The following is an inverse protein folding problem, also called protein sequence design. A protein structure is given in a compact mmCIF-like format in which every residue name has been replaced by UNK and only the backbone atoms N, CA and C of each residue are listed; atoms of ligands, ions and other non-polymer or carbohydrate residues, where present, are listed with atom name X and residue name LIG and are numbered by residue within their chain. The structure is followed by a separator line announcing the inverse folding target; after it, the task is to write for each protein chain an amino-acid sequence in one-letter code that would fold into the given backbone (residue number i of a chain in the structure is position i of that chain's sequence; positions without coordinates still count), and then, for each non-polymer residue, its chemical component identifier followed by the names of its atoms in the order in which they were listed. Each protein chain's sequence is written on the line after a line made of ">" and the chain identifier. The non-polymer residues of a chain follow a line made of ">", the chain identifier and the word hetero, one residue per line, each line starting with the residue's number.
data_IF_557404933443
#
_entry.id   IF_557404933443
#
_cell.length_a   1.000
_cell.length_b   1.000
_cell.length_c   1.000
_cell.angle_alpha   90.00
_cell.angle_beta   90.00
_cell.angle_gamma   90.00
#
_symmetry.space_group_name_H-M   'P 1'
#
loop_
_entity.id
_entity.type
_entity.pdbx_description
1 polymer ?
#
# COMPACT_ATOMS: atom_id res chain seq x y z
N UNK A 1 -22.43 -19.40 48.76
CA UNK A 1 -23.73 -18.47 48.03
C UNK A 1 -23.55 -19.04 46.71
N UNK A 2 -24.72 -19.65 46.28
CA UNK A 2 -25.03 -19.99 44.63
C UNK A 2 -25.55 -18.99 44.65
N UNK A 3 -25.43 -17.80 43.43
CA UNK A 3 -26.82 -17.03 43.00
C UNK A 3 -26.84 -18.02 41.59
N UNK A 4 -28.23 -18.48 41.52
CA UNK A 4 -28.54 -19.14 40.07
C UNK A 4 -29.32 -18.05 39.64
N UNK A 5 -28.69 -17.41 38.27
CA UNK A 5 -29.72 -16.76 37.38
C UNK A 5 -30.72 -17.57 36.51
N UNK A 6 -31.74 -17.58 37.03
CA UNK A 6 -32.71 -17.76 35.93
C UNK A 6 -32.87 -17.64 35.23
N UNK A 7 -33.04 -17.84 33.42
CA UNK A 7 -33.54 -17.36 32.50
C UNK A 7 -34.95 -16.51 32.37
N UNK A 8 -35.00 -15.58 31.94
CA UNK A 8 -36.32 -14.92 32.19
C UNK A 8 -36.68 -14.97 30.43
N UNK A 9 -37.25 -15.60 29.75
CA UNK A 9 -38.11 -15.80 28.57
C UNK A 9 -39.16 -15.02 28.40
N UNK A 10 -39.22 -13.73 27.72
CA UNK A 10 -40.58 -13.18 27.02
C UNK A 10 -41.30 -13.32 26.09
N UNK A 11 -42.46 -13.70 25.62
CA UNK A 11 -43.00 -14.49 24.82
C UNK A 11 -43.25 -12.82 23.34
N UNK A 12 -42.45 -12.99 22.43
CA UNK A 12 -43.20 -12.77 21.04
C UNK A 12 -43.59 -11.09 21.15
N UNK A 13 -43.10 -10.32 19.97
CA UNK A 13 -43.07 -9.34 19.30
C UNK A 13 -42.98 -9.58 18.27
N UNK A 14 -43.36 -9.59 17.29
CA UNK A 14 -43.28 -9.59 15.88
C UNK A 14 -43.48 -8.45 15.43
N UNK A 15 -42.38 -7.42 15.43
CA UNK A 15 -42.29 -6.26 14.79
C UNK A 15 -40.45 -5.64 15.18
N UNK A 16 -39.44 -5.94 13.91
CA UNK A 16 -39.10 -5.28 13.73
C UNK A 16 -37.98 -5.85 12.20
N UNK A 17 -38.88 -6.58 11.10
CA UNK A 17 -37.90 -6.52 10.19
C UNK A 17 -37.46 -5.35 9.06
N UNK A 18 -36.44 -4.27 10.22
CA UNK A 18 -35.92 -2.98 9.88
C UNK A 18 -34.61 -3.44 10.62
N UNK A 19 -34.07 -3.73 10.89
CA UNK A 19 -32.44 -2.97 11.55
C UNK A 19 -31.24 -3.61 10.55
N UNK A 20 -30.08 -2.45 9.96
CA UNK A 20 -29.00 -3.17 9.96
C UNK A 20 -28.16 -2.84 11.59
N UNK A 21 -28.85 -3.90 12.51
CA UNK A 21 -28.48 -3.69 13.39
C UNK A 21 -27.07 -4.19 13.76
N UNK A 22 -26.08 -3.42 13.47
CA UNK A 22 -24.57 -3.03 13.83
C UNK A 22 -24.85 -3.52 15.55
N UNK A 23 -24.76 -4.82 16.21
CA UNK A 23 -24.91 -4.97 17.52
C UNK A 23 -23.34 -5.90 17.79
N UNK A 24 -22.88 -5.08 19.37
CA UNK A 24 -21.94 -5.66 19.93
C UNK A 24 -22.57 -7.10 20.11
N UNK A 25 -21.68 -7.86 19.89
CA UNK A 25 -21.98 -9.46 20.26
C UNK A 25 -21.07 -9.86 21.36
N UNK A 26 -22.10 -10.35 22.50
CA UNK A 26 -21.23 -10.92 23.89
C UNK A 26 -21.25 -12.54 23.85
N UNK A 27 -19.91 -13.39 24.10
CA UNK A 27 -20.13 -14.52 24.23
C UNK A 27 -18.54 -14.99 24.68
N UNK A 28 -18.34 -16.13 24.62
CA UNK A 28 -16.92 -16.85 24.26
C UNK A 28 -16.48 -17.04 22.91
N UNK A 29 -17.42 -17.30 22.00
CA UNK A 29 -17.30 -16.92 20.50
C UNK A 29 -16.99 -15.57 20.10
N UNK A 30 -16.69 -14.43 20.66
CA UNK A 30 -16.66 -13.79 19.99
C UNK A 30 -15.68 -12.24 21.23
N UNK A 31 -15.69 -12.38 22.80
CA UNK A 31 -14.37 -12.56 23.32
C UNK A 31 -13.13 -13.12 23.47
N UNK A 32 -12.22 -11.89 23.56
CA UNK A 32 -10.92 -12.80 23.69
C UNK A 32 -10.70 -13.49 24.89
N UNK A 33 -10.05 -14.32 25.01
CA UNK A 33 -9.50 -14.79 26.50
C UNK A 33 -8.38 -14.31 26.84
N UNK A 34 -8.30 -13.33 28.00
CA UNK A 34 -7.31 -12.22 28.69
C UNK A 34 -6.58 -13.36 29.25
N UNK A 35 -5.17 -13.27 29.00
CA UNK A 35 -4.24 -13.63 29.74
C UNK A 35 -3.60 -13.46 30.96
N UNK A 36 -3.54 -14.23 31.80
CA UNK A 36 -3.24 -13.96 33.14
C UNK A 36 -1.44 -13.09 33.49
N UNK A 37 -1.45 -12.31 34.03
CA UNK A 37 -0.28 -11.53 34.06
C UNK A 37 0.66 -12.21 34.50
N UNK A 38 1.90 -12.47 33.60
CA UNK A 38 2.65 -13.04 34.41
C UNK A 38 3.92 -12.19 34.35
N UNK A 39 4.62 -12.34 35.20
CA UNK A 39 5.72 -11.22 35.50
C UNK A 39 7.45 -11.71 34.73
N UNK A 40 6.92 -12.97 34.15
CA UNK A 40 8.04 -13.67 33.64
C UNK A 40 8.48 -13.07 32.09
N UNK A 41 9.62 -12.14 32.31
CA UNK A 41 9.86 -11.53 31.04
C UNK A 41 9.98 -12.20 29.76
N UNK A 42 8.63 -12.88 29.00
CA UNK A 42 8.20 -13.25 27.96
C UNK A 42 9.72 -13.14 27.26
N UNK A 43 10.72 -14.17 26.33
CA UNK A 43 11.61 -13.96 26.20
C UNK A 43 11.79 -12.97 24.65
N UNK A 44 12.31 -12.03 24.48
CA UNK A 44 12.61 -10.80 23.86
C UNK A 44 12.84 -11.34 22.06
N UNK A 45 12.01 -12.32 21.65
CA UNK A 45 12.20 -13.01 20.71
C UNK A 45 10.66 -12.62 19.45
N UNK A 46 10.29 -11.77 19.79
CA UNK A 46 9.01 -11.64 18.54
C UNK A 46 9.49 -11.29 17.14
N UNK A 47 9.31 -11.61 16.24
CA UNK A 47 9.78 -11.82 14.89
C UNK A 47 10.33 -10.20 14.35
N UNK A 48 11.03 -9.76 14.95
CA UNK A 48 11.00 -8.04 14.54
C UNK A 48 12.63 -8.32 14.79
N UNK A 49 12.65 -7.31 13.12
CA UNK A 49 14.03 -7.04 12.59
C UNK A 49 14.71 -5.60 12.69
N UNK A 50 15.99 -5.71 13.43
CA UNK A 50 16.36 -4.04 13.79
C UNK A 50 16.85 -3.83 12.21
N UNK A 51 15.96 -3.06 12.01
CA UNK A 51 16.65 -2.12 10.44
C UNK A 51 17.43 -1.19 11.05
N UNK A 52 16.96 0.00 11.68
CA UNK A 52 18.06 0.71 12.48
C UNK A 52 18.04 1.25 13.79
N UNK A 53 18.94 1.78 14.25
CA UNK A 53 19.13 2.40 15.46
C UNK A 53 19.44 3.72 15.59
N UNK A 54 19.14 4.45 16.73
CA UNK A 54 19.94 5.56 16.71
C UNK A 54 21.89 5.33 16.79
N UNK A 55 22.11 6.56 17.03
CA UNK A 55 23.74 6.19 16.83
C UNK A 55 24.57 7.77 16.78
N UNK A 56 25.28 7.97 17.28
CA UNK A 56 26.35 9.15 17.25
C UNK A 56 27.43 8.46 16.82
N UNK A 57 27.73 7.49 16.20
CA UNK A 57 28.74 6.82 15.33
C UNK A 57 29.23 7.57 14.24
N UNK A 58 27.99 8.30 13.57
CA UNK A 58 28.78 8.72 12.07
C UNK A 58 27.85 10.55 12.10
N UNK A 59 28.30 11.03 12.01
CA UNK A 59 27.96 12.46 11.78
C UNK A 59 27.53 12.56 10.66
N UNK A 60 26.37 13.30 10.86
CA UNK A 60 24.97 13.96 9.68
C UNK A 60 25.49 14.34 8.27
N UNK A 61 26.55 15.33 8.38
CA UNK A 61 27.39 15.17 7.01
C UNK A 61 28.13 14.03 6.40
N UNK A 62 28.76 13.25 7.40
CA UNK A 62 29.26 12.21 6.54
C UNK A 62 28.30 11.03 5.90
N UNK A 63 27.09 10.79 6.83
CA UNK A 63 25.58 10.14 6.57
C UNK A 63 25.14 10.58 5.47
N UNK A 64 25.01 11.91 4.98
CA UNK A 64 24.21 12.58 3.73
C UNK A 64 25.45 12.45 2.60
N UNK A 65 26.64 12.54 3.01
CA UNK A 65 27.17 12.27 1.57
C UNK A 65 27.60 10.65 1.25
N UNK A 66 27.54 9.86 2.19
CA UNK A 66 27.20 8.24 1.86
C UNK A 66 25.67 8.10 1.17
N UNK A 67 24.21 8.42 1.78
CA UNK A 67 23.46 8.34 1.07
C UNK A 67 23.19 8.69 -0.41
N UNK A 68 23.73 10.36 -0.65
CA UNK A 68 24.36 10.67 -2.03
C UNK A 68 25.41 9.94 -3.02
N UNK A 69 25.97 9.46 -2.55
CA UNK A 69 27.06 8.41 -2.85
C UNK A 69 26.45 6.98 -3.81
N UNK A 70 25.35 6.67 -2.68
CA UNK A 70 24.73 5.44 -2.71
C UNK A 70 23.48 6.13 -3.88
N UNK A 71 22.90 6.57 -4.03
CA UNK A 71 21.55 7.07 -4.76
C UNK A 71 22.55 7.54 -6.67
N UNK A 72 24.16 7.97 -6.36
CA UNK A 72 24.58 8.34 -7.63
C UNK A 72 25.61 7.28 -8.39
N UNK A 73 25.73 6.13 -7.82
CA UNK A 73 26.44 5.11 -7.84
C UNK A 73 25.76 3.99 -8.27
N UNK A 74 24.88 3.50 -7.43
CA UNK A 74 24.05 2.34 -6.97
C UNK A 74 22.85 2.47 -7.02
N UNK A 75 22.48 3.46 -7.32
CA UNK A 75 20.32 3.63 -8.26
C UNK A 75 19.72 3.73 -6.47
N UNK A 76 20.71 3.25 -5.81
CA UNK A 76 19.85 2.70 -3.83
C UNK A 76 19.00 3.87 -3.61
N UNK A 77 17.98 3.53 -3.10
CA UNK A 77 17.11 4.07 -2.57
C UNK A 77 18.01 4.65 -0.68
N UNK A 78 17.44 5.33 -0.32
CA UNK A 78 17.63 5.79 1.53
C UNK A 78 17.58 4.89 2.12
N UNK A 79 16.85 4.11 2.20
CA UNK A 79 16.49 2.55 3.04
C UNK A 79 17.10 2.09 3.02
N UNK A 80 17.60 1.24 1.54
CA UNK A 80 18.51 0.61 1.37
C UNK A 80 19.64 0.27 1.62
N UNK A 81 20.15 1.99 1.71
CA UNK A 81 21.76 2.28 1.85
C UNK A 81 21.78 2.57 3.25
N UNK A 82 20.88 3.05 4.33
CA UNK A 82 20.42 3.02 5.99
C UNK A 82 20.30 1.41 6.35
N UNK A 83 20.09 0.33 5.43
CA UNK A 83 19.72 -0.85 6.30
C UNK A 83 21.49 -1.58 5.68
N UNK A 84 21.94 -1.30 4.59
CA UNK A 84 23.05 -1.69 4.27
C UNK A 84 24.63 -1.13 5.53
N UNK A 85 24.25 0.12 5.86
CA UNK A 85 24.78 1.32 7.05
C UNK A 85 24.70 0.43 8.29
N UNK A 86 23.48 0.42 8.34
CA UNK A 86 23.20 -1.11 9.84
C UNK A 86 23.61 -2.17 9.98
N UNK A 87 23.83 -3.04 9.03
CA UNK A 87 24.17 -4.07 8.69
C UNK A 87 25.78 -4.26 8.68
N UNK A 88 26.93 -3.08 8.32
CA UNK A 88 27.73 -2.71 8.38
C UNK A 88 28.50 -2.21 9.74
N UNK A 89 27.39 -2.05 10.58
CA UNK A 89 27.79 -1.12 12.51
C UNK A 89 27.97 0.22 11.84
N UNK A 90 27.36 1.20 11.32
CA UNK A 90 27.68 2.42 10.80
C UNK A 90 29.21 2.44 10.36
N UNK A 91 30.18 1.52 10.09
CA UNK A 91 31.30 1.55 8.92
C UNK A 91 31.13 2.10 7.69
N UNK A 92 31.00 3.16 7.35
CA UNK A 92 31.05 3.45 5.94
C UNK A 92 31.89 2.80 4.56
N UNK A 93 33.01 2.83 4.65
CA UNK A 93 34.33 2.18 4.24
C UNK A 93 33.84 0.49 3.79
N UNK A 94 33.46 -0.13 4.95
CA UNK A 94 32.55 -1.78 5.03
C UNK A 94 31.41 -1.61 4.15
N UNK A 95 30.51 -0.35 3.90
CA UNK A 95 29.45 -0.24 3.60
C UNK A 95 29.25 -0.08 2.29
N UNK A 96 30.59 0.82 2.24
CA UNK A 96 30.42 0.95 0.29
C UNK A 96 30.97 -0.13 -0.41
N UNK A 97 31.80 -1.05 0.21
CA UNK A 97 32.62 -2.52 -0.25
C UNK A 97 31.09 -3.26 -0.81
N UNK A 98 30.05 -3.65 0.40
CA UNK A 98 29.04 -4.38 0.36
C UNK A 98 28.21 -3.90 -0.69
N UNK A 99 27.98 -2.56 -0.86
CA UNK A 99 27.38 -1.86 -2.23
C UNK A 99 28.24 -2.13 -3.45
N UNK A 100 29.13 -2.29 -3.53
CA UNK A 100 29.48 -2.86 -4.67
C UNK A 100 29.51 -4.50 -5.28
N UNK A 101 29.17 -5.33 -4.13
CA UNK A 101 28.59 -6.48 -4.34
C UNK A 101 26.93 -6.82 -4.79
N UNK A 102 26.71 -5.69 -3.83
CA UNK A 102 24.66 -5.75 -4.02
C UNK A 102 24.53 -4.86 -4.84
N UNK A 103 24.54 -5.95 -6.58
CA UNK A 103 23.65 -5.07 -7.29
C UNK A 103 22.01 -5.71 -7.05
N UNK A 104 21.57 -4.36 -6.68
CA UNK A 104 20.33 -4.31 -6.40
C UNK A 104 19.45 -5.07 -7.99
N UNK A 105 18.30 -6.29 -7.66
CA UNK A 105 17.25 -6.01 -8.57
C UNK A 105 16.34 -4.60 -8.77
N UNK A 106 16.65 -4.04 -10.14
CA UNK A 106 16.17 -2.76 -10.02
C UNK A 106 14.74 -3.51 -10.71
N UNK A 107 13.50 -2.59 -10.41
CA UNK A 107 12.39 -2.79 -10.27
C UNK A 107 12.16 -2.15 -11.85
N UNK A 108 12.59 -3.20 -13.00
CA UNK A 108 12.63 -3.07 -14.18
C UNK A 108 11.54 -3.01 -14.79
N UNK A 109 10.90 -1.89 -15.22
CA UNK A 109 10.02 -2.00 -15.90
C UNK A 109 9.98 -1.44 -17.67
N UNK A 110 10.53 -2.26 -18.31
CA UNK A 110 10.65 -1.94 -19.71
C UNK A 110 9.99 -0.68 -20.35
N UNK A 111 10.05 -0.39 -21.51
CA UNK A 111 8.86 0.78 -21.98
C UNK A 111 7.91 0.13 -22.74
N UNK A 112 8.05 -0.98 -23.24
CA UNK A 112 6.33 -1.80 -23.20
C UNK A 112 6.06 -1.96 -22.25
N UNK A 113 6.37 -2.76 -21.09
CA UNK A 113 5.65 -2.97 -19.85
C UNK A 113 4.95 -1.59 -19.48
N UNK A 114 5.67 -0.35 -19.46
CA UNK A 114 5.00 1.18 -19.01
C UNK A 114 3.41 1.22 -19.95
N UNK A 115 4.04 0.94 -21.19
CA UNK A 115 2.64 1.34 -22.37
C UNK A 115 1.93 0.24 -22.18
N UNK A 116 1.87 -0.75 -22.39
CA UNK A 116 0.86 -1.51 -21.61
C UNK A 116 0.26 -1.51 -20.69
N UNK A 117 0.74 -1.27 -19.92
CA UNK A 117 0.01 -1.12 -18.03
C UNK A 117 -0.99 0.63 -18.32
N UNK A 118 -0.33 1.35 -19.25
CA UNK A 118 -0.75 3.13 -19.74
C UNK A 118 -2.36 2.22 -20.53
N UNK A 119 -2.02 1.51 -21.56
CA UNK A 119 -3.43 1.29 -22.47
C UNK A 119 -4.67 0.38 -21.67
N UNK A 120 -3.44 -0.65 -20.68
CA UNK A 120 -4.25 -1.90 -19.99
C UNK A 120 -5.13 -0.90 -18.99
N UNK A 121 -4.57 0.07 -18.47
CA UNK A 121 -5.12 0.98 -17.15
C UNK A 121 -6.65 1.98 -17.46
N UNK A 122 -6.32 2.70 -19.12
CA UNK A 122 -7.34 3.50 -20.06
C UNK A 122 -8.77 2.44 -20.61
N UNK A 123 -8.50 1.27 -20.81
CA UNK A 123 -9.30 0.16 -21.13
C UNK A 123 -10.01 -0.22 -19.60
N UNK A 124 -9.43 -0.48 -18.10
CA UNK A 124 -9.71 -1.62 -17.17
C UNK A 124 -10.04 -0.88 -15.95
N UNK A 125 -9.00 0.44 -15.87
CA UNK A 125 -9.30 1.57 -14.55
C UNK A 125 -8.57 0.57 -13.86
N UNK A 126 -8.71 0.86 -12.56
CA UNK A 126 -8.41 -0.15 -11.60
C UNK A 126 -8.53 -1.34 -11.41
N UNK A 127 -8.99 -2.09 -12.45
CA UNK A 127 -9.13 -3.58 -12.57
C UNK A 127 -7.95 -4.54 -12.64
N UNK A 128 -6.98 -4.39 -10.96
CA UNK A 128 -5.49 -4.84 -11.83
C UNK A 128 -5.47 -6.32 -11.98
N UNK A 129 -6.42 -7.45 -11.96
CA UNK A 129 -6.66 -8.50 -12.48
C UNK A 129 -7.05 -8.55 -13.73
N UNK A 130 -7.55 -7.79 -14.44
CA UNK A 130 -7.66 -7.25 -15.92
C UNK A 130 -6.20 -7.39 -16.20
N UNK A 131 -6.10 -6.17 -15.69
CA UNK A 131 -4.51 -5.42 -16.11
C UNK A 131 -3.57 -6.60 -16.56
N UNK A 132 -3.48 -6.93 -15.32
CA UNK A 132 -2.57 -8.77 -15.34
C UNK A 132 -2.34 -9.75 -16.61
N UNK A 133 -4.04 -9.66 -17.50
CA UNK A 133 -3.62 -10.48 -18.51
C UNK A 133 -3.34 -10.03 -19.62
N UNK A 134 -2.63 -8.55 -19.33
CA UNK A 134 -1.96 -7.59 -20.85
C UNK A 134 -0.39 -8.04 -20.18
N UNK A 135 -0.28 -8.11 -18.64
CA UNK A 135 1.51 -8.32 -18.33
C UNK A 135 0.95 -9.16 -17.49
N UNK A 136 1.26 -10.60 -17.79
CA UNK A 136 1.33 -11.95 -17.30
C UNK A 136 2.38 -12.11 -16.19
N UNK A 137 3.11 -11.51 -16.64
CA UNK A 137 5.13 -11.52 -16.29
C UNK A 137 4.80 -10.66 -14.92
N UNK A 138 4.21 -9.90 -14.61
CA UNK A 138 4.10 -9.15 -13.58
C UNK A 138 2.48 -9.42 -12.48
N UNK A 139 3.50 -9.86 -11.56
CA UNK A 139 2.55 -9.99 -10.37
C UNK A 139 1.61 -8.93 -10.06
N UNK A 140 0.46 -9.09 -9.18
CA UNK A 140 -0.88 -8.16 -8.79
C UNK A 140 0.31 -7.06 -8.11
N UNK A 141 1.02 -7.03 -7.00
CA UNK A 141 2.22 -6.70 -6.46
C UNK A 141 2.60 -5.57 -7.14
N UNK A 142 3.35 -5.79 -8.11
CA UNK A 142 4.05 -5.00 -8.96
C UNK A 142 3.19 -4.08 -9.91
N UNK A 143 1.95 -4.43 -10.29
CA UNK A 143 1.40 -3.54 -10.74
C UNK A 143 0.78 -2.38 -9.79
N UNK A 144 -0.24 -2.73 -8.87
CA UNK A 144 0.16 -1.78 -7.87
C UNK A 144 1.08 -0.94 -7.64
N UNK A 145 2.11 -1.74 -6.94
CA UNK A 145 3.31 -0.59 -6.68
C UNK A 145 3.72 0.68 -8.39
N UNK A 146 3.79 0.12 -9.11
CA UNK A 146 3.81 0.69 -9.94
C UNK A 146 2.98 1.69 -10.53
N UNK A 147 1.54 1.43 -10.22
CA UNK A 147 0.50 2.02 -10.20
C UNK A 147 0.80 3.30 -9.59
N UNK A 148 0.84 3.06 -8.20
CA UNK A 148 1.18 4.47 -7.10
C UNK A 148 2.70 5.27 -7.31
N UNK A 149 3.73 4.90 -8.07
CA UNK A 149 4.74 5.37 -8.29
C UNK A 149 4.55 6.03 -10.15
N UNK A 150 3.72 5.89 -10.50
CA UNK A 150 3.07 6.57 -12.00
C UNK A 150 2.08 7.35 -11.72
N UNK A 151 1.53 7.14 -10.72
CA UNK A 151 0.54 8.08 -10.67
C UNK A 151 1.38 9.25 -10.38
N UNK A 152 2.05 9.19 -8.82
CA UNK A 152 2.74 10.00 -8.41
C UNK A 152 3.46 11.29 -9.42
N UNK A 153 4.02 10.83 -10.54
CA UNK A 153 4.64 11.42 -11.85
C UNK A 153 3.71 11.96 -13.02
N UNK A 154 2.68 11.56 -13.00
CA UNK A 154 1.46 12.27 -14.01
C UNK A 154 0.92 13.55 -12.59
N UNK A 155 0.64 13.39 -11.68
CA UNK A 155 0.81 14.73 -11.21
C UNK A 155 1.53 16.07 -10.93
N UNK A 156 2.87 15.60 -11.01
CA UNK A 156 3.72 16.32 -11.28
C UNK A 156 4.02 17.18 -13.10
N UNK A 157 3.37 16.04 -13.82
CA UNK A 157 3.48 16.78 -15.28
C UNK A 157 2.32 17.63 -16.49
N UNK A 158 1.25 17.92 -15.08
CA UNK A 158 0.54 18.89 -15.70
C UNK A 158 -0.02 19.92 -15.33
N UNK A 159 0.68 21.21 -15.38
CA UNK A 159 -0.34 22.30 -15.15
C UNK A 159 -1.65 22.63 -16.22
N UNK A 160 -1.85 21.24 -16.64
CA UNK A 160 -2.85 21.72 -17.99
C UNK A 160 -3.95 20.71 -17.91
N UNK A 161 -4.07 19.65 -16.73
CA UNK A 161 -5.06 18.95 -16.07
C UNK A 161 -6.02 19.57 -15.91
N UNK A 162 -6.54 20.77 -15.89
CA UNK A 162 -7.40 21.59 -15.22
C UNK A 162 -9.13 21.00 -16.02
N UNK A 163 -9.01 20.49 -16.89
CA UNK A 163 -10.54 19.91 -17.93
C UNK A 163 -10.83 18.85 -17.22
N UNK A 164 -10.09 17.69 -16.64
CA UNK A 164 -10.42 17.00 -15.89
C UNK A 164 -11.54 16.82 -14.53
N UNK A 165 -11.33 18.01 -14.08
CA UNK A 165 -11.86 18.54 -13.02
C UNK A 165 -13.39 19.31 -13.06
N UNK A 166 -14.33 19.14 -14.27
CA UNK A 166 -15.59 19.37 -14.52
C UNK A 166 -16.13 18.04 -14.62
N UNK A 167 -15.44 16.83 -14.65
CA UNK A 167 -15.82 15.72 -14.53
C UNK A 167 -16.06 14.68 -13.59
N UNK A 168 -15.19 15.20 -12.42
CA UNK A 168 -15.12 14.96 -11.23
C UNK A 168 -15.85 15.51 -9.67
N UNK A 169 -16.60 16.29 -10.62
CA UNK A 169 -18.00 16.99 -9.89
C UNK A 169 -19.08 16.70 -10.27
N UNK A 170 -19.96 15.80 -10.11
CA UNK A 170 -20.99 15.47 -10.60
C UNK A 170 -21.45 14.68 -8.94
N UNK A 171 -22.00 15.15 -8.16
CA UNK A 171 -22.36 14.60 -7.09
C UNK A 171 -22.99 13.21 -7.32
N UNK A 172 -23.00 12.00 -6.57
CA UNK A 172 -23.66 10.69 -6.83
C UNK A 172 -25.05 10.78 -6.73
N UNK A 173 -25.80 11.06 -7.18
CA UNK A 173 -27.30 11.08 -6.56
C UNK A 173 -27.44 9.75 -7.20
N UNK A 174 -28.60 9.24 -6.47
CA UNK A 174 -28.66 7.79 -6.83
C UNK A 174 -30.19 8.30 -7.83
N UNK A 175 -30.56 6.80 -8.68
CA UNK A 175 -32.11 6.60 -9.02
C UNK A 175 -32.26 7.88 -10.56
N UNK A 176 -31.78 7.02 -11.67
CA UNK A 176 -32.56 6.77 -12.70
C UNK A 176 -33.05 6.16 -13.87
N UNK A 177 -33.38 5.11 -14.35
CA UNK A 177 -33.41 4.59 -15.31
C UNK A 177 -33.67 5.37 -16.71
N UNK A 178 -33.42 5.85 -17.40
CA UNK A 178 -33.65 5.53 -19.03
C UNK A 178 -32.43 6.30 -20.17
N UNK A 179 -32.02 5.27 -21.08
CA UNK A 179 -32.41 5.85 -22.16
C UNK A 179 -31.11 6.85 -23.03
N UNK A 180 -29.98 6.05 -23.86
CA UNK A 180 -30.19 6.19 -24.96
C UNK A 180 -29.37 8.02 -25.51
N UNK A 181 -27.87 7.97 -25.74
CA UNK A 181 -27.74 8.30 -27.21
C UNK A 181 -27.24 9.98 -26.85
N UNK A 182 -25.62 9.95 -27.02
CA UNK A 182 -25.26 11.39 -28.32
C UNK A 182 -23.81 11.15 -28.06
N UNK A 183 -23.66 10.73 -29.52
CA UNK A 183 -22.86 11.31 -30.67
C UNK A 183 -21.21 11.71 -30.11
N UNK A 184 -20.17 10.87 -30.45
CA UNK A 184 -19.76 10.73 -31.65
C UNK A 184 -18.47 11.87 -31.47
N UNK A 185 -17.16 11.94 -32.32
CA UNK A 185 -16.27 13.13 -32.77
C UNK A 185 -15.16 13.51 -32.09
N UNK A 186 -14.17 13.42 -32.12
CA UNK A 186 -13.37 13.03 -33.09
C UNK A 186 -11.70 12.32 -33.29
N UNK A 187 -12.06 11.10 -33.80
CA UNK A 187 -10.50 11.17 -34.39
C UNK A 187 -10.23 12.33 -35.25
N UNK A 188 -8.39 12.53 -34.80
CA UNK A 188 -7.76 13.05 -36.11
C UNK A 188 -6.28 12.57 -35.97
N UNK A 189 -6.01 12.21 -37.20
CA UNK A 189 -4.42 11.96 -37.66
C UNK A 189 -3.74 13.33 -37.71
N UNK A 190 -2.22 13.71 -37.54
CA UNK A 190 -1.50 13.06 -38.02
C UNK A 190 -0.35 13.72 -36.98
#
# INVERSE_FOLDING_TARGET
>A
MKLTLTSLKKPNEINSLLDNDVCIHEGSSYQANIPLLNSISLTTDHDAILFWKPTDLINDHDLMDYIDYAYKKHRMNEEQALAILQICKYKISTSKLLMEQYIPENDQWTIEEKFLFEQAYQFYGKTFSRIKQMLPEKSIAELVRYYYSWKKTRLYQSLMDKHEKQYQFIPYDEDNDNEKNITSVCLLTK
#
